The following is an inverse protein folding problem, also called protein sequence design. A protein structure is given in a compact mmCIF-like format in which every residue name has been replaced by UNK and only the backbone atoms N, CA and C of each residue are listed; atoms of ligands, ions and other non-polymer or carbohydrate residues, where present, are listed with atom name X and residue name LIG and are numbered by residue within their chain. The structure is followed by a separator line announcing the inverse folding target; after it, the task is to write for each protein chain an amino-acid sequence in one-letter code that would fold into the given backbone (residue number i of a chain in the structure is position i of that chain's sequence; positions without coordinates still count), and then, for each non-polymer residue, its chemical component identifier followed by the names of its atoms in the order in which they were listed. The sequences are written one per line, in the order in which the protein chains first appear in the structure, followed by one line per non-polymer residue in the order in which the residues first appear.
data_IF_222184915406
#
_entry.id   IF_222184915406
#
_cell.length_a   1.000
_cell.length_b   1.000
_cell.length_c   1.000
_cell.angle_alpha   90.00
_cell.angle_beta   90.00
_cell.angle_gamma   90.00
#
_symmetry.space_group_name_H-M   'P 1'
#
loop_
_entity.id
_entity.type
_entity.pdbx_description
1 polymer ?
#
# COMPACT_ATOMS: atom_id res chain seq x y z
N UNK A 1 -15.23 -1.64 9.98
CA UNK A 1 -16.20 -2.48 10.30
C UNK A 1 -17.07 -2.45 9.18
N UNK A 2 -18.14 -3.77 8.56
CA UNK A 2 -19.27 -2.73 7.70
C UNK A 2 -18.74 -1.49 7.08
N UNK A 3 -17.78 -1.50 6.56
CA UNK A 3 -17.94 -0.18 5.62
C UNK A 3 -17.48 0.49 6.20
N UNK A 4 -17.06 0.67 7.72
CA UNK A 4 -16.97 2.58 8.47
C UNK A 4 -15.05 2.11 8.90
N UNK A 5 -14.33 2.37 9.02
CA UNK A 5 -13.37 2.98 9.83
C UNK A 5 -13.57 2.40 11.01
N UNK A 6 -12.77 1.30 12.09
CA UNK A 6 -12.67 1.44 13.12
C UNK A 6 -11.59 1.46 14.02
N UNK A 7 -11.15 0.22 14.63
CA UNK A 7 -10.14 0.61 15.68
C UNK A 7 -8.56 0.75 14.99
N UNK A 8 -7.81 1.29 15.71
CA UNK A 8 -6.28 1.58 15.19
C UNK A 8 -5.50 0.47 15.50
N UNK A 9 -4.71 0.09 14.60
CA UNK A 9 -4.02 -1.10 14.20
C UNK A 9 -2.41 -0.92 14.49
N UNK A 10 -1.66 -1.57 15.33
CA UNK A 10 0.03 -1.84 15.26
C UNK A 10 0.32 -2.64 14.46
N UNK A 11 1.53 -2.90 14.07
CA UNK A 11 2.75 -3.52 14.06
C UNK A 11 1.97 -4.68 12.91
N UNK A 12 1.48 -3.96 11.34
CA UNK A 12 1.03 -4.92 10.43
C UNK A 12 2.16 -5.05 9.09
N UNK A 13 1.88 -6.40 9.00
CA UNK A 13 2.79 -6.29 7.28
C UNK A 13 1.75 -7.27 6.46
N UNK A 14 1.93 -6.27 5.13
CA UNK A 14 1.25 -6.65 4.19
C UNK A 14 2.49 -7.40 3.13
N UNK A 15 2.24 -9.34 3.09
CA UNK A 15 2.73 -9.93 2.21
C UNK A 15 1.89 -10.49 1.36
N UNK A 16 2.57 -11.45 -0.28
CA UNK A 16 1.90 -11.66 -1.26
C UNK A 16 2.92 -11.52 -2.41
N UNK A 17 2.64 -12.31 -3.47
CA UNK A 17 3.16 -12.51 -4.77
C UNK A 17 2.57 -11.04 -5.18
N UNK A 18 3.38 -10.38 -6.18
CA UNK A 18 2.93 -9.12 -6.46
C UNK A 18 2.15 -9.00 -7.92
N UNK A 19 1.78 -9.84 -8.15
CA UNK A 19 1.17 -10.16 -9.64
C UNK A 19 -0.40 -10.47 -9.45
N UNK A 20 -0.46 -11.29 -8.12
CA UNK A 20 -2.04 -11.94 -7.89
C UNK A 20 -2.34 -10.59 -6.79
N UNK A 21 -1.36 -9.47 -5.89
CA UNK A 21 -2.11 -8.76 -5.30
C UNK A 21 -2.83 -7.52 -6.44
N UNK A 22 -2.08 -7.18 -7.66
CA UNK A 22 -2.11 -5.99 -8.60
C UNK A 22 -3.41 -6.84 -9.30
N UNK A 23 -3.40 -8.18 -9.56
CA UNK A 23 -4.78 -8.91 -9.89
C UNK A 23 -6.34 -8.59 -8.71
N UNK A 24 -5.31 -8.60 -7.84
CA UNK A 24 -7.25 -8.42 -6.64
C UNK A 24 -7.29 -7.39 -6.54
N UNK A 25 -7.04 -6.27 -7.20
CA UNK A 25 -7.27 -4.75 -7.09
C UNK A 25 -8.82 -4.59 -7.69
N UNK A 26 -9.70 -4.07 -6.92
CA UNK A 26 -11.06 -4.54 -7.08
C UNK A 26 -12.04 -2.64 -7.33
N UNK A 27 -11.24 -1.78 -6.75
CA UNK A 27 -11.84 -0.61 -7.15
C UNK A 27 -10.27 0.68 -6.87
N UNK A 28 -10.27 1.52 -7.23
CA UNK A 28 -9.30 2.79 -7.88
C UNK A 28 -10.32 3.71 -7.53
N UNK A 29 -9.42 4.58 -6.30
CA UNK A 29 -10.53 6.06 -6.20
C UNK A 29 -9.62 6.85 -7.10
N UNK A 30 -10.82 8.44 -7.07
CA UNK A 30 -10.64 9.59 -8.15
C UNK A 30 -9.04 10.27 -6.97
N UNK A 31 -8.63 10.40 -6.30
CA UNK A 31 -7.88 11.32 -5.26
C UNK A 31 -6.69 10.99 -5.39
N UNK A 32 -5.98 10.94 -6.75
CA UNK A 32 -4.74 10.58 -7.04
C UNK A 32 -3.62 11.62 -6.17
N UNK A 33 -2.56 11.20 -5.20
CA UNK A 33 -1.77 12.31 -4.93
C UNK A 33 -0.06 11.44 -5.16
N UNK A 34 0.63 12.89 -5.47
CA UNK A 34 2.21 12.38 -5.26
C UNK A 34 2.98 12.89 -3.67
N UNK A 35 4.00 11.98 -3.26
CA UNK A 35 4.46 12.49 -2.42
C UNK A 35 5.84 13.40 -2.63
N UNK A 36 5.94 14.30 -1.86
CA UNK A 36 7.03 15.61 -2.64
C UNK A 36 8.23 15.22 -2.14
N UNK A 37 8.48 14.27 -1.39
CA UNK A 37 9.63 13.51 -1.13
C UNK A 37 9.44 11.92 -0.17
N UNK A 38 10.82 11.34 -0.61
CA UNK A 38 11.10 9.69 -0.34
C UNK A 38 12.28 9.40 -0.46
N UNK A 39 12.50 8.24 -0.16
CA UNK A 39 14.42 7.70 -0.59
C UNK A 39 13.80 6.04 -0.43
N UNK A 40 14.41 5.88 -1.80
CA UNK A 40 14.47 4.70 -2.35
C UNK A 40 15.96 3.98 -2.50
N UNK A 41 16.58 2.81 -2.42
CA UNK A 41 17.42 1.95 -2.28
C UNK A 41 17.43 0.98 -3.22
N UNK A 42 18.70 0.68 -3.68
CA UNK A 42 18.46 -0.88 -4.85
C UNK A 42 20.03 -1.09 -4.86
N UNK A 43 20.36 -1.27 -3.16
CA UNK A 43 21.94 -2.06 -3.32
C UNK A 43 22.99 -0.72 -3.60
N UNK A 44 22.92 0.80 -3.93
CA UNK A 44 23.06 1.91 -4.17
C UNK A 44 22.33 2.81 -2.84
N UNK A 45 23.00 3.17 -2.08
CA UNK A 45 22.02 3.51 -0.42
C UNK A 45 20.97 4.56 -0.91
N UNK A 46 20.13 5.02 -0.04
CA UNK A 46 18.83 5.84 -0.33
C UNK A 46 18.85 6.93 -1.81
N UNK A 47 18.08 7.24 -2.81
CA UNK A 47 18.16 8.40 -3.79
C UNK A 47 17.10 8.88 -3.51
N UNK A 48 16.65 10.09 -3.94
CA UNK A 48 15.69 10.88 -3.65
C UNK A 48 14.45 10.30 -4.43
N UNK A 49 13.50 10.36 -4.42
CA UNK A 49 12.45 9.71 -5.22
C UNK A 49 10.66 10.06 -4.81
N UNK A 50 9.91 10.42 -5.59
CA UNK A 50 8.64 10.34 -5.19
C UNK A 50 7.68 8.91 -5.56
N UNK A 51 6.14 8.83 -4.72
CA UNK A 51 5.67 7.89 -4.91
C UNK A 51 4.39 8.43 -4.95
N UNK A 52 3.50 8.06 -5.51
CA UNK A 52 2.26 7.87 -5.69
C UNK A 52 0.91 7.18 -6.12
N UNK A 53 -0.42 6.85 -5.31
CA UNK A 53 -1.51 6.65 -6.13
C UNK A 53 -2.34 7.13 -5.44
N UNK A 54 -3.77 6.83 -5.96
CA UNK A 54 -5.37 7.01 -5.76
C UNK A 54 -5.39 6.31 -4.45
N UNK A 55 -6.61 6.00 -3.16
CA UNK A 55 -6.50 5.07 -2.83
C UNK A 55 -7.03 3.64 -3.95
N UNK A 56 -6.54 2.09 -3.10
CA UNK A 56 -6.75 1.34 -3.94
C UNK A 56 -7.88 0.50 -2.76
N UNK A 57 -8.26 -0.33 -3.13
CA UNK A 57 -8.83 -1.73 -2.25
C UNK A 57 -8.26 -2.54 -3.09
N UNK A 58 -7.73 -3.62 -2.45
CA UNK A 58 -7.08 -5.26 -2.87
C UNK A 58 -7.91 -6.21 -1.90
N UNK A 59 -8.33 -7.11 -2.73
CA UNK A 59 -9.19 -8.43 -1.86
C UNK A 59 -7.67 -9.19 -1.70
N UNK A 60 -8.17 -10.50 -0.66
CA UNK A 60 -7.14 -11.41 -0.36
C UNK A 60 -5.85 -11.27 -0.07
N UNK A 61 -5.51 -9.98 -0.05
CA UNK A 61 -4.19 -9.60 0.75
C UNK A 61 -3.68 -10.62 1.59
N UNK A 62 -2.48 -10.85 2.20
CA UNK A 62 -1.93 -11.68 3.39
C UNK A 62 -1.51 -10.79 3.93
N UNK A 63 -2.47 -10.55 5.67
CA UNK A 63 -1.67 -9.68 6.83
C UNK A 63 -1.45 -10.29 8.04
N UNK A 64 0.00 -9.87 8.50
CA UNK A 64 0.60 -10.72 9.09
C UNK A 64 0.92 -9.27 10.44
N UNK A 65 0.48 -9.82 11.70
CA UNK A 65 0.71 -8.90 12.74
C UNK A 65 -0.10 -9.50 14.10
N UNK A 66 0.33 -8.50 15.24
CA UNK A 66 -0.15 -9.93 16.43
C UNK A 66 -1.16 -8.44 17.06
#
# INVERSE_FOLDING_TARGET
RNGRIAEMVKDVVLSGNLFTTLQNIDAIGNDLVFSNLGTCGKGQGGLPVSTGAPHVRIQGVVMGGR
#
